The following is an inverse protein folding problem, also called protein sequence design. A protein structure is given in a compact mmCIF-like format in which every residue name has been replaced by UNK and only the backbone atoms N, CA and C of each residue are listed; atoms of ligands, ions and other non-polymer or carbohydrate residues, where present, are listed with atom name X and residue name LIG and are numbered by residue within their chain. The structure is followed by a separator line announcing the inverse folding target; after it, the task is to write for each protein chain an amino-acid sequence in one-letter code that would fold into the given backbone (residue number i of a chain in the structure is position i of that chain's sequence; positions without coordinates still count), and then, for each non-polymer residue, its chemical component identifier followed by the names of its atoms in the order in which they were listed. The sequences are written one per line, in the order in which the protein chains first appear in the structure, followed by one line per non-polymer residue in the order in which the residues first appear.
data_IF_476900381713
#
_entry.id   IF_476900381713
#
_cell.length_a   1.000
_cell.length_b   1.000
_cell.length_c   1.000
_cell.angle_alpha   90.00
_cell.angle_beta   90.00
_cell.angle_gamma   90.00
#
_symmetry.space_group_name_H-M   'P 1'
#
loop_
_entity.id
_entity.type
_entity.pdbx_description
1 polymer ?
#
# COMPACT_ATOMS: atom_id res chain seq x y z
N UNK A 1 -28.46 19.45 -16.52
CA UNK A 1 -26.61 19.12 -16.33
C UNK A 1 -26.31 19.55 -14.54
N UNK A 2 -26.45 18.35 -13.77
CA UNK A 2 -25.90 18.44 -12.75
C UNK A 2 -24.17 18.32 -12.66
N UNK A 3 -23.51 19.01 -13.03
CA UNK A 3 -22.12 19.09 -12.82
C UNK A 3 -21.95 17.93 -11.91
N UNK A 4 -21.30 17.20 -11.77
CA UNK A 4 -20.98 15.87 -10.83
C UNK A 4 -19.96 16.59 -9.80
N UNK A 5 -19.99 17.17 -8.91
CA UNK A 5 -19.07 17.85 -7.78
C UNK A 5 -18.83 16.13 -6.98
N UNK A 6 -16.92 16.81 -6.88
CA UNK A 6 -16.46 16.32 -6.17
C UNK A 6 -17.21 16.24 -5.03
N UNK A 7 -17.22 14.67 -4.14
CA UNK A 7 -17.98 15.11 -3.19
C UNK A 7 -17.58 15.80 -1.64
N UNK A 8 -18.09 16.11 -1.07
CA UNK A 8 -17.62 17.14 0.05
C UNK A 8 -17.63 16.51 1.30
N UNK A 9 -17.10 16.99 2.24
CA UNK A 9 -17.41 15.98 3.73
C UNK A 9 -18.81 15.94 4.32
N UNK A 10 -19.11 16.67 3.91
CA UNK A 10 -20.64 16.52 4.32
C UNK A 10 -21.54 15.11 3.54
N UNK A 11 -21.32 14.98 2.42
CA UNK A 11 -21.88 14.12 1.74
C UNK A 11 -21.56 12.80 2.14
N UNK A 12 -21.05 12.77 3.53
CA UNK A 12 -20.41 11.69 4.52
C UNK A 12 -20.79 11.41 5.99
N UNK A 13 -21.09 10.33 6.37
CA UNK A 13 -21.46 10.16 7.91
C UNK A 13 -20.28 9.25 8.47
N UNK A 14 -19.34 9.71 9.15
CA UNK A 14 -18.17 8.88 10.02
C UNK A 14 -19.10 7.96 11.11
N UNK A 15 -18.73 6.79 11.08
CA UNK A 15 -18.96 5.47 11.46
C UNK A 15 -18.24 5.14 12.62
N UNK A 16 -16.72 5.06 12.37
CA UNK A 16 -16.29 4.12 13.48
C UNK A 16 -14.47 4.22 12.51
N UNK A 17 -13.55 4.30 13.60
CA UNK A 17 -12.08 4.47 12.92
C UNK A 17 -11.79 2.67 13.41
N UNK A 18 -11.10 2.50 11.89
CA UNK A 18 -11.19 0.90 11.12
C UNK A 18 -9.55 0.97 11.12
N UNK A 19 -8.33 1.95 10.94
CA UNK A 19 -7.22 1.73 11.10
C UNK A 19 -6.44 2.97 11.28
N UNK A 20 -5.03 2.71 11.58
CA UNK A 20 -4.28 3.93 11.75
C UNK A 20 -2.74 3.20 10.55
N UNK A 21 -2.58 4.29 9.71
CA UNK A 21 -1.06 3.46 9.22
C UNK A 21 -0.18 5.04 10.32
N UNK A 22 0.86 4.78 9.16
CA UNK A 22 2.33 5.66 9.35
C UNK A 22 1.92 7.32 9.69
N UNK A 23 1.15 7.69 8.17
CA UNK A 23 0.92 8.83 7.89
C UNK A 23 -0.47 9.28 7.81
N UNK A 24 -1.39 8.17 7.63
CA UNK A 24 -2.94 7.78 7.58
C UNK A 24 -3.58 7.42 8.81
N UNK A 25 -5.38 7.93 9.03
CA UNK A 25 -6.09 6.80 9.70
C UNK A 25 -7.17 6.94 8.22
N UNK A 26 -7.83 5.20 8.76
CA UNK A 26 -8.65 4.87 7.99
C UNK A 26 -10.01 5.10 8.60
N UNK A 27 -11.09 5.17 8.14
CA UNK A 27 -12.44 5.67 8.71
C UNK A 27 -13.33 4.47 7.91
N UNK A 28 -14.60 3.96 8.26
CA UNK A 28 -15.57 3.62 8.36
C UNK A 28 -16.15 4.61 8.28
N UNK A 29 -16.28 5.18 6.71
CA UNK A 29 -17.93 6.16 6.43
C UNK A 29 -19.32 5.54 5.44
N UNK A 30 -20.34 6.41 5.95
CA UNK A 30 -21.59 5.73 5.03
C UNK A 30 -21.75 7.42 4.05
N UNK A 31 -21.85 6.92 2.73
CA UNK A 31 -22.47 8.20 2.09
C UNK A 31 -24.22 8.65 1.87
N UNK A 32 -24.48 9.58 1.98
CA UNK A 32 -25.87 10.22 2.19
C UNK A 32 -26.26 10.96 1.24
N UNK A 33 -25.67 11.29 0.40
CA UNK A 33 -26.49 11.77 -0.83
C UNK A 33 -25.72 11.23 -2.26
N UNK A 34 -26.48 11.36 -3.47
CA UNK A 34 -25.78 10.75 -4.60
C UNK A 34 -26.72 9.24 -4.73
N UNK A 35 -26.27 8.66 -5.95
CA UNK A 35 -26.37 7.50 -6.37
C UNK A 35 -26.21 6.15 -5.74
N UNK A 36 -25.35 6.50 -5.28
CA UNK A 36 -24.30 5.38 -4.06
C UNK A 36 -24.83 5.52 -2.51
N UNK A 37 -25.82 6.98 -2.67
CA UNK A 37 -25.88 6.99 -1.01
C UNK A 37 -26.60 5.48 -0.28
N UNK A 38 -26.47 5.18 0.99
CA UNK A 38 -26.42 4.41 2.20
C UNK A 38 -24.98 3.48 1.84
N UNK A 39 -24.46 3.41 0.56
CA UNK A 39 -23.36 2.74 0.68
C UNK A 39 -22.20 2.94 1.73
N UNK A 40 -21.57 1.72 1.98
CA UNK A 40 -20.24 1.88 3.37
C UNK A 40 -18.96 2.25 2.21
N UNK A 41 -18.15 2.54 2.38
CA UNK A 41 -16.37 2.90 2.37
C UNK A 41 -15.84 2.92 3.13
N UNK A 42 -14.65 3.02 3.03
CA UNK A 42 -13.36 3.20 3.90
C UNK A 42 -13.12 4.69 2.87
N UNK A 43 -12.80 5.56 4.57
CA UNK A 43 -12.05 7.21 3.96
C UNK A 43 -10.52 6.44 4.63
N UNK A 44 -9.68 7.00 4.18
CA UNK A 44 -8.46 6.93 4.28
C UNK A 44 -7.81 8.14 3.94
N UNK A 45 -7.66 8.57 5.25
CA UNK A 45 -7.62 10.12 5.87
C UNK A 45 -6.01 10.31 5.70
N UNK A 46 -5.09 11.32 5.23
CA UNK A 46 -3.92 11.69 5.34
C UNK A 46 -3.22 12.80 5.71
N UNK A 47 -2.21 12.47 6.66
CA UNK A 47 -1.91 13.30 7.50
C UNK A 47 -0.15 13.70 6.80
N UNK A 48 -0.12 14.96 6.07
CA UNK A 48 0.54 15.88 5.99
C UNK A 48 1.67 16.16 6.79
N UNK A 49 2.58 15.75 7.52
CA UNK A 49 3.58 15.96 8.55
C UNK A 49 5.20 15.80 7.91
N UNK A 50 5.05 15.37 6.92
CA UNK A 50 6.63 15.47 6.58
C UNK A 50 6.49 15.27 4.70
N UNK A 51 8.13 15.70 4.17
CA UNK A 51 7.63 15.17 2.48
C UNK A 51 7.28 14.26 1.83
N UNK A 52 8.27 12.67 3.05
CA UNK A 52 7.92 11.53 2.95
C UNK A 52 6.20 11.25 3.14
N UNK A 53 5.38 12.18 3.61
CA UNK A 53 3.78 11.54 4.10
C UNK A 53 3.55 12.20 2.45
N UNK A 54 3.93 13.36 1.92
CA UNK A 54 3.15 14.02 0.40
C UNK A 54 3.51 13.04 -0.93
N UNK A 55 4.78 12.47 -0.96
CA UNK A 55 5.88 11.59 -2.17
C UNK A 55 4.43 10.50 -1.59
N UNK A 56 4.06 9.73 -0.32
CA UNK A 56 3.50 8.42 -0.25
C UNK A 56 2.10 9.07 -0.68
N UNK A 57 1.53 9.66 -0.62
CA UNK A 57 0.28 10.23 -0.88
C UNK A 57 -0.63 10.57 -2.33
N UNK A 58 0.78 11.15 -3.23
CA UNK A 58 0.55 11.85 -4.73
C UNK A 58 1.09 10.13 -5.14
N UNK A 59 2.08 9.44 -4.64
CA UNK A 59 2.25 7.89 -5.53
C UNK A 59 1.17 7.28 -5.20
N UNK A 60 0.32 6.85 -4.16
CA UNK A 60 -0.99 6.31 -4.13
C UNK A 60 -1.59 7.15 -4.70
N UNK A 61 -1.86 7.60 -4.71
CA UNK A 61 -3.07 8.41 -5.94
C UNK A 61 -2.80 7.89 -6.90
N UNK A 62 -1.50 8.51 -7.90
CA UNK A 62 -1.36 8.10 -9.05
C UNK A 62 -1.67 6.40 -9.13
N UNK A 63 -1.38 5.78 -8.63
CA UNK A 63 -1.65 4.09 -8.93
C UNK A 63 -2.86 3.94 -8.98
N UNK A 64 -3.50 4.19 -7.86
CA UNK A 64 -5.00 3.62 -7.81
C UNK A 64 -5.79 4.71 -8.78
N UNK A 65 -5.40 5.57 -9.46
CA UNK A 65 -6.14 6.04 -10.49
C UNK A 65 -5.79 5.38 -11.73
N UNK A 66 -4.84 4.92 -11.79
CA UNK A 66 -4.84 4.36 -13.29
C UNK A 66 -4.78 3.22 -13.29
N UNK A 67 -5.53 2.45 -11.64
CA UNK A 67 -6.26 0.94 -11.89
C UNK A 67 -7.77 1.33 -11.68
N UNK A 68 -8.04 2.36 -11.73
CA UNK A 68 -9.43 3.19 -11.42
C UNK A 68 -10.10 3.25 -12.67
N UNK A 69 -8.99 3.55 -13.95
CA UNK A 69 -9.12 4.13 -15.50
C UNK A 69 -8.77 2.85 -15.86
N UNK A 70 -8.26 1.15 -15.67
CA UNK A 70 -8.24 0.26 -16.42
C UNK A 70 -9.88 -0.08 -17.30
N UNK A 71 -9.74 -1.10 -18.05
CA UNK A 71 -10.91 -1.63 -18.79
C UNK A 71 -11.05 -2.61 -17.82
N UNK A 72 -10.79 -3.27 -16.97
CA UNK A 72 -10.51 -4.41 -16.27
C UNK A 72 -10.49 -4.17 -14.67
N UNK A 73 -11.50 -3.77 -13.77
CA UNK A 73 -11.23 -3.78 -12.42
C UNK A 73 -10.73 -5.19 -11.68
N UNK A 74 -9.80 -5.67 -11.00
CA UNK A 74 -9.72 -6.16 -10.72
C UNK A 74 -10.16 -6.37 -9.12
N UNK A 75 -10.95 -7.61 -9.01
CA UNK A 75 -11.47 -7.41 -7.33
C UNK A 75 -10.51 -7.60 -6.56
N UNK A 76 -9.28 -7.77 -6.20
CA UNK A 76 -8.19 -8.60 -5.51
C UNK A 76 -7.05 -7.12 -5.47
N UNK A 77 -7.45 -5.96 -5.98
CA UNK A 77 -6.79 -4.51 -5.39
C UNK A 77 -8.47 -3.86 -5.28
N UNK A 78 -7.15 -2.66 -4.34
CA UNK A 78 -8.12 -1.28 -3.55
C UNK A 78 -8.73 -0.28 -5.20
N UNK A 79 -10.37 -0.57 -4.96
CA UNK A 79 -11.14 0.54 -5.91
C UNK A 79 -11.32 1.57 -5.27
N UNK A 80 -9.97 2.73 -5.60
CA UNK A 80 -10.78 4.12 -5.61
C UNK A 80 -11.87 4.89 -6.11
N UNK A 81 -12.63 5.11 -4.99
CA UNK A 81 -14.12 5.81 -5.28
C UNK A 81 -14.41 7.28 -5.67
N UNK A 82 -13.50 8.54 -4.89
CA UNK A 82 -13.20 8.90 -4.56
C UNK A 82 -11.99 9.75 -4.06
N UNK A 83 -11.11 10.84 -4.29
CA UNK A 83 -10.43 11.61 -3.43
C UNK A 83 -10.75 12.61 -3.74
N UNK A 84 -10.06 13.17 -2.69
CA UNK A 84 -10.32 14.81 -1.55
C UNK A 84 -9.35 15.44 -1.63
N UNK A 85 -9.27 16.76 -2.00
CA UNK A 85 -8.31 18.26 -1.21
C UNK A 85 -8.92 18.94 -1.31
N UNK A 86 -9.11 19.29 0.30
CA UNK A 86 -9.63 20.33 0.51
C UNK A 86 -8.68 21.19 2.04
N UNK A 87 -8.80 22.35 2.11
CA UNK A 87 -8.23 22.86 3.05
C UNK A 87 -7.00 21.93 3.94
N UNK A 88 -5.65 21.53 3.39
CA UNK A 88 -4.88 20.81 3.29
C UNK A 88 -5.02 19.48 3.81
N UNK A 89 -6.83 18.66 4.05
CA UNK A 89 -6.83 17.60 4.12
C UNK A 89 -7.07 16.89 2.87
N UNK A 90 -6.23 15.95 2.36
CA UNK A 90 -6.03 14.67 1.72
C UNK A 90 -6.69 13.62 2.27
N UNK A 91 -8.00 12.77 1.39
CA UNK A 91 -8.53 11.81 1.67
C UNK A 91 -8.17 10.89 -0.05
N UNK A 92 -8.92 9.60 0.93
CA UNK A 92 -8.81 8.28 -0.37
C UNK A 92 -10.06 8.39 -0.08
N UNK A 93 -11.49 7.88 -0.95
CA UNK A 93 -12.62 7.04 -0.63
C UNK A 93 -12.50 5.48 -1.07
N UNK A 94 -12.41 4.56 -0.56
CA UNK A 94 -12.28 3.15 -1.07
C UNK A 94 -13.26 2.15 -0.89
N UNK A 95 -13.26 1.53 -2.04
CA UNK A 95 -14.53 0.47 -1.37
C UNK A 95 -14.17 -0.17 0.22
N UNK A 96 -15.19 -0.47 0.80
CA UNK A 96 -15.21 -1.17 1.85
C UNK A 96 -14.35 -2.55 2.22
N UNK A 97 -13.28 -2.93 2.94
CA UNK A 97 -13.00 -4.25 3.00
C UNK A 97 -13.78 -4.47 4.78
N UNK A 98 -13.52 -5.72 5.50
CA UNK A 98 -14.28 -6.41 6.55
C UNK A 98 -13.66 -5.62 7.60
N UNK A 99 -12.60 -4.78 7.42
CA UNK A 99 -11.42 -3.96 8.85
C UNK A 99 -10.60 -5.07 9.22
N UNK A 100 -10.38 -6.51 8.62
CA UNK A 100 -9.52 -8.00 8.89
C UNK A 100 -8.37 -7.57 8.06
N UNK A 101 -7.32 -8.01 9.04
CA UNK A 101 -6.01 -8.41 7.41
C UNK A 101 -6.06 -9.89 7.75
N UNK A 102 -4.63 -10.13 6.95
CA UNK A 102 -3.95 -12.27 7.30
C UNK A 102 -3.63 -11.57 8.23
N UNK A 103 -3.06 -10.90 8.98
CA UNK A 103 -1.88 -10.76 10.27
C UNK A 103 -3.00 -10.92 11.41
N UNK A 104 -4.49 -10.65 11.23
CA UNK A 104 -5.42 -11.30 11.69
C UNK A 104 -5.52 -12.42 12.53
N UNK A 105 -6.03 -12.96 11.05
CA UNK A 105 -6.12 -14.12 11.05
C UNK A 105 -4.71 -15.07 11.43
N UNK A 106 -3.27 -15.10 11.07
CA UNK A 106 -2.61 -15.33 11.38
C UNK A 106 -2.00 -15.08 12.88
N UNK A 107 -2.70 -14.47 13.73
CA UNK A 107 -2.68 -14.15 15.26
C UNK A 107 -4.01 -15.02 15.90
N UNK A 108 -5.41 -14.75 14.82
CA UNK A 108 -6.00 -16.16 15.53
C UNK A 108 -5.99 -17.32 15.81
N UNK A 109 -5.31 -18.17 14.59
CA UNK A 109 -4.88 -19.18 14.02
C UNK A 109 -3.70 -19.91 14.23
N UNK A 110 -2.29 -18.59 14.60
CA UNK A 110 -0.93 -19.41 14.55
C UNK A 110 -0.67 -20.14 13.17
N UNK A 111 -1.26 -20.68 12.44
CA UNK A 111 -0.64 -21.12 11.36
C UNK A 111 -1.29 -21.93 10.19
N UNK A 112 -1.67 -21.58 8.98
CA UNK A 112 -2.49 -22.21 7.86
C UNK A 112 -1.97 -23.38 7.40
N UNK A 113 -3.05 -24.41 7.07
CA UNK A 113 -3.13 -25.41 6.67
C UNK A 113 -2.31 -24.70 5.13
N UNK A 114 -1.25 -25.43 4.30
CA UNK A 114 -0.81 -25.62 2.87
C UNK A 114 -2.24 -25.60 2.31
N UNK A 115 -3.33 -26.54 2.38
CA UNK A 115 -4.37 -25.85 1.29
C UNK A 115 -5.42 -24.55 1.56
N UNK A 116 -4.84 -24.24 2.71
CA UNK A 116 -5.74 -22.81 3.16
C UNK A 116 -4.79 -21.83 2.84
N UNK A 117 -3.42 -21.89 2.78
CA UNK A 117 -2.49 -21.37 1.90
C UNK A 117 -2.26 -21.05 0.64
N UNK A 118 -2.92 -22.25 0.15
CA UNK A 118 -3.12 -22.50 -1.31
C UNK A 118 -3.85 -21.81 -1.88
N UNK A 119 -5.51 -21.44 -1.01
CA UNK A 119 -6.22 -20.57 -1.67
C UNK A 119 -6.32 -19.02 -1.35
N UNK A 120 -5.47 -18.31 0.21
CA UNK A 120 -5.13 -17.16 -0.55
C UNK A 120 -3.70 -16.39 -1.21
N UNK A 121 -2.93 -17.77 -1.49
CA UNK A 121 -1.97 -16.80 -2.20
C UNK A 121 -2.63 -16.97 -3.74
N UNK A 122 -3.48 -17.82 -4.63
CA UNK A 122 -4.12 -17.88 -5.49
C UNK A 122 -4.58 -16.63 -5.44
N UNK A 123 -5.30 -15.66 -4.63
CA UNK A 123 -5.97 -14.53 -4.58
C UNK A 123 -5.06 -13.18 -4.77
N UNK A 124 -3.89 -13.68 -4.06
CA UNK A 124 -2.62 -12.32 -3.73
C UNK A 124 -2.27 -12.16 -5.06
N UNK A 125 -1.63 -13.74 -6.01
CA UNK A 125 -1.64 -13.20 -7.19
C UNK A 125 -2.15 -13.18 -8.23
N UNK A 126 -3.67 -13.34 -8.02
CA UNK A 126 -4.60 -12.62 -8.67
C UNK A 126 -4.20 -10.91 -8.81
N UNK A 127 -3.98 -10.25 -7.59
CA UNK A 127 -4.12 -9.00 -7.41
C UNK A 127 -2.27 -8.90 -7.98
N UNK A 128 -1.19 -9.00 -7.77
CA UNK A 128 -0.17 -9.15 -8.28
C UNK A 128 -0.39 -9.29 -9.82
N UNK A 129 -0.74 -10.03 -10.38
CA UNK A 129 -0.41 -10.30 -11.82
C UNK A 129 -0.90 -9.25 -12.66
N UNK A 130 -2.70 -8.47 -11.60
CA UNK A 130 -2.93 -7.43 -12.48
C UNK A 130 -1.99 -6.07 -12.51
N UNK A 131 -1.27 -5.75 -11.11
CA UNK A 131 -0.10 -4.72 -10.82
C UNK A 131 1.29 -5.02 -11.82
N UNK A 132 1.24 -6.37 -11.77
CA UNK A 132 2.52 -6.36 -12.70
C UNK A 132 2.23 -6.44 -14.41
N UNK A 133 0.88 -6.41 -14.87
CA UNK A 133 0.25 -6.32 -15.95
C UNK A 133 0.85 -4.47 -16.48
N UNK A 134 0.12 -3.99 -15.76
CA UNK A 134 0.73 -2.55 -15.59
C UNK A 134 2.19 -2.16 -15.74
N UNK A 135 3.03 -3.03 -15.15
CA UNK A 135 4.44 -2.70 -15.00
C UNK A 135 4.09 -1.91 -13.30
N UNK A 136 3.34 -2.04 -12.69
CA UNK A 136 3.74 -1.57 -11.34
C UNK A 136 3.89 -2.81 -9.99
N UNK A 137 5.26 -2.36 -9.38
CA UNK A 137 5.35 -3.52 -8.39
C UNK A 137 5.11 -3.10 -6.81
N UNK A 138 4.70 -3.70 -6.10
CA UNK A 138 4.10 -3.61 -4.76
C UNK A 138 4.91 -3.28 -4.04
N UNK A 139 5.88 -3.65 -3.74
CA UNK A 139 7.21 -3.59 -2.80
C UNK A 139 6.97 -3.98 -1.35
N UNK A 140 5.89 -3.88 -1.08
CA UNK A 140 5.11 -4.32 0.49
C UNK A 140 4.47 -5.38 0.53
N UNK A 141 4.58 -6.44 0.04
CA UNK A 141 3.58 -7.36 0.46
C UNK A 141 4.35 -8.01 1.39
N UNK A 142 2.92 -7.99 2.19
CA UNK A 142 2.74 -9.09 3.47
C UNK A 142 1.49 -8.80 4.38
N UNK A 143 1.33 -9.62 5.40
CA UNK A 143 0.35 -9.83 5.88
C UNK A 143 -0.51 -9.08 6.20
N UNK A 144 -0.40 -7.62 6.54
CA UNK A 144 -0.68 -6.44 7.35
C UNK A 144 -1.46 -5.71 6.12
N UNK A 145 -0.94 -5.96 4.48
CA UNK A 145 -1.07 -5.06 3.41
C UNK A 145 -2.25 -5.69 3.06
N UNK A 146 -2.63 -7.85 3.13
CA UNK A 146 -3.28 -8.78 2.58
C UNK A 146 -4.65 -8.40 3.61
N UNK A 147 -6.09 -7.43 2.94
CA UNK A 147 -7.16 -7.16 3.75
C UNK A 147 -8.03 -8.08 3.18
N UNK A 148 -8.71 -8.40 4.34
CA UNK A 148 -10.32 -9.50 3.89
C UNK A 148 -11.52 -8.43 3.58
N UNK A 149 -12.11 -9.07 2.87
CA UNK A 149 -13.65 -8.50 2.27
C UNK A 149 -14.74 -9.42 3.48
N UNK A 150 -15.56 -8.78 3.68
CA UNK A 150 -16.32 -9.65 4.57
C UNK A 150 -16.85 -11.14 4.34
N UNK A 151 -16.71 -10.92 2.78
CA UNK A 151 -17.36 -12.87 2.34
C UNK A 151 -16.43 -14.10 2.67
N UNK A 152 -14.74 -13.46 2.83
CA UNK A 152 -13.82 -13.96 3.39
C UNK A 152 -12.27 -14.27 2.62
N UNK A 153 -13.39 -13.78 1.26
CA UNK A 153 -11.79 -13.36 -0.05
C UNK A 153 -11.29 -12.55 0.31
N UNK A 154 -9.65 -12.52 -0.34
CA UNK A 154 -8.96 -11.31 0.18
C UNK A 154 -8.56 -10.45 -1.09
N UNK A 155 -8.00 -9.08 -0.47
CA UNK A 155 -7.32 -8.28 -1.46
C UNK A 155 -5.65 -7.74 -1.18
N UNK A 156 -4.98 -7.04 -2.29
CA UNK A 156 -3.76 -6.72 -1.68
C UNK A 156 -4.05 -4.96 -1.81
N UNK A 157 -3.60 -4.07 -0.69
CA UNK A 157 -3.99 -3.32 -0.39
C UNK A 157 -2.82 -2.51 -0.03
N UNK A 158 -2.90 -0.94 0.26
CA UNK A 158 -1.67 -0.04 0.40
C UNK A 158 -0.68 -0.04 -0.45
N UNK A 159 -0.61 1.13 -1.54
CA UNK A 159 0.00 1.20 -2.87
C UNK A 159 0.84 2.46 -2.55
N UNK A 160 0.92 2.69 -1.28
CA UNK A 160 1.77 3.89 -1.17
C UNK A 160 3.38 3.90 -1.32
N UNK A 161 3.70 2.27 -1.44
CA UNK A 161 5.18 2.41 -1.14
C UNK A 161 5.48 1.71 -2.87
N UNK A 162 4.17 1.43 -3.45
CA UNK A 162 4.44 1.07 -4.98
C UNK A 162 5.12 2.10 -6.31
N UNK A 163 5.78 0.91 -7.16
CA UNK A 163 6.49 1.33 -8.08
C UNK A 163 5.82 1.49 -9.29
N UNK A 164 6.04 2.65 -10.27
CA UNK A 164 5.77 2.51 -11.34
C UNK A 164 6.79 2.27 -12.16
N UNK A 165 7.32 1.16 -12.90
CA UNK A 165 8.70 0.75 -13.73
C UNK A 165 8.72 0.93 -14.84
N UNK A 166 6.84 1.47 -15.77
CA UNK A 166 6.84 2.11 -16.95
C UNK A 166 7.12 3.28 -17.24
N UNK A 167 7.88 4.06 -16.25
CA UNK A 167 8.32 5.41 -16.38
C UNK A 167 9.35 5.73 -17.33
N UNK A 168 10.10 4.53 -16.93
CA UNK A 168 11.20 4.67 -17.13
C UNK A 168 12.69 5.29 -16.57
N UNK A 169 11.47 5.44 -15.28
CA UNK A 169 12.88 6.34 -14.62
C UNK A 169 13.62 6.01 -13.47
N UNK A 170 14.78 6.48 -13.54
CA UNK A 170 15.50 5.85 -12.58
C UNK A 170 15.60 5.68 -11.38
N UNK A 171 15.38 4.88 -10.52
CA UNK A 171 14.85 4.47 -9.15
C UNK A 171 15.61 5.68 -8.28
N UNK A 172 15.41 6.10 -7.22
CA UNK A 172 16.24 7.29 -6.13
C UNK A 172 16.16 5.90 -5.12
N UNK A 173 16.85 6.68 -4.05
CA UNK A 173 17.09 5.93 -2.58
C UNK A 173 15.49 6.06 -2.22
N UNK A 174 14.68 6.73 -2.08
CA UNK A 174 13.69 7.43 -1.74
C UNK A 174 12.43 5.60 -2.02
N UNK A 175 12.39 5.28 -2.97
CA UNK A 175 11.91 4.69 -3.92
C UNK A 175 12.17 2.85 -3.80
N UNK A 176 13.20 2.68 -2.75
CA UNK A 176 13.62 1.50 -2.36
C UNK A 176 13.04 1.72 -0.83
N UNK A 177 12.04 0.79 -0.93
CA UNK A 177 11.01 1.18 0.33
C UNK A 177 10.39 0.15 0.15
N UNK A 178 9.87 -0.88 2.05
CA UNK A 178 9.61 -2.02 1.95
C UNK A 178 9.46 -2.15 3.63
N UNK A 179 8.56 -3.74 4.13
CA UNK A 179 9.22 -3.39 5.38
C UNK A 179 10.47 -4.97 5.52
N UNK A 180 11.44 -4.48 6.43
CA UNK A 180 12.57 -5.45 5.79
C UNK A 180 12.44 -6.81 6.38
N UNK A 181 11.37 -7.21 6.75
CA UNK A 181 11.25 -8.72 7.57
C UNK A 181 10.71 -9.68 6.19
N UNK A 182 10.20 -8.83 4.86
CA UNK A 182 9.24 -9.13 3.51
C UNK A 182 10.43 -9.28 2.57
N UNK A 183 11.32 -7.39 2.34
CA UNK A 183 12.03 -7.30 1.71
C UNK A 183 12.87 -7.91 1.30
N UNK A 184 13.09 -8.04 -0.20
CA UNK A 184 13.75 -8.50 -1.44
C UNK A 184 15.36 -7.92 -1.36
N UNK A 185 16.28 -9.14 -1.13
CA UNK A 185 17.35 -8.61 -1.06
C UNK A 185 18.00 -7.07 -1.90
N UNK A 186 17.93 -7.41 -3.40
CA UNK A 186 17.82 -6.42 -4.51
C UNK A 186 17.37 -4.83 -3.88
N UNK A 187 15.79 -5.17 -3.58
CA UNK A 187 15.33 -3.65 -3.43
C UNK A 187 15.85 -3.26 -1.66
N UNK A 188 16.63 -4.38 -1.05
CA UNK A 188 17.29 -3.87 0.28
C UNK A 188 18.78 -3.16 0.50
N UNK A 189 19.02 -3.59 -0.97
CA UNK A 189 20.48 -2.72 -1.33
C UNK A 189 20.93 -2.10 -1.78
N UNK A 190 19.13 -1.50 -2.38
CA UNK A 190 19.06 -0.37 -3.29
C UNK A 190 19.64 -0.43 -5.06
N UNK A 191 19.17 -1.52 -5.44
CA UNK A 191 19.96 -2.30 -6.93
C UNK A 191 18.96 -2.04 -7.97
N UNK A 192 18.13 -2.87 -7.86
CA UNK A 192 17.09 -3.01 -8.54
C UNK A 192 15.61 -2.78 -7.99
N UNK A 193 14.66 -2.76 -8.70
CA UNK A 193 13.11 -2.98 -8.38
C UNK A 193 12.51 -3.15 -9.70
N UNK A 194 11.83 -4.49 -9.33
CA UNK A 194 11.48 -5.94 -10.59
C UNK A 194 10.42 -6.09 -10.01
N UNK A 195 9.74 -6.58 -10.81
CA UNK A 195 8.02 -7.16 -10.32
C UNK A 195 8.72 -8.44 -9.39
N UNK A 196 9.83 -9.06 -9.81
CA UNK A 196 10.22 -10.45 -8.98
C UNK A 196 10.74 -10.19 -7.71
N UNK A 197 10.44 -8.95 -7.21
CA UNK A 197 10.78 -8.37 -5.95
C UNK A 197 9.54 -8.66 -4.98
N UNK A 198 8.33 -8.43 -6.14
CA UNK A 198 7.10 -9.30 -5.12
C UNK A 198 7.12 -10.70 -5.17
N UNK A 199 7.79 -11.33 -6.10
CA UNK A 199 7.93 -12.98 -5.61
C UNK A 199 8.72 -13.32 -5.00
N UNK A 200 9.74 -12.80 -4.16
CA UNK A 200 10.47 -12.68 -2.81
C UNK A 200 9.46 -12.62 -1.51
N UNK A 201 8.76 -10.94 -1.09
CA UNK A 201 8.03 -10.54 -0.54
C UNK A 201 6.73 -12.04 -0.62
N UNK A 202 6.26 -12.66 -1.94
CA UNK A 202 4.81 -13.24 -1.70
C UNK A 202 5.75 -15.13 -1.04
N UNK A 203 7.25 -15.42 -1.02
CA UNK A 203 7.91 -16.21 -0.81
C UNK A 203 8.00 -16.54 0.85
N UNK A 204 7.94 -14.66 1.05
CA UNK A 204 8.33 -14.82 2.58
C UNK A 204 6.65 -15.18 3.45
N UNK A 205 6.06 -14.32 2.69
CA UNK A 205 4.56 -14.31 3.28
C UNK A 205 3.97 -15.81 3.27
N UNK A 206 4.28 -16.91 2.32
CA UNK A 206 3.52 -18.07 2.11
C UNK A 206 4.54 -18.85 3.41
N UNK A 207 5.60 -18.57 3.42
CA UNK A 207 6.33 -19.07 4.84
C UNK A 207 6.15 -18.92 5.92
N UNK A 208 5.59 -17.26 5.90
CA UNK A 208 4.99 -16.96 7.18
C UNK A 208 4.06 -17.58 7.58
N UNK A 209 2.46 -17.78 6.47
CA UNK A 209 1.63 -18.18 6.75
C UNK A 209 1.10 -19.52 7.29
N UNK A 210 2.30 -21.02 6.67
CA UNK A 210 2.27 -21.82 7.32
C UNK A 210 3.54 -22.27 8.36
N UNK A 211 4.92 -21.51 8.80
CA UNK A 211 5.45 -22.21 9.84
C UNK A 211 5.83 -20.47 10.37
N UNK A 212 5.03 -19.46 10.37
CA UNK A 212 5.34 -18.74 11.42
C UNK A 212 6.29 -17.78 10.94
N UNK A 213 7.26 -16.51 11.18
CA UNK A 213 8.34 -15.66 10.97
C UNK A 213 9.09 -16.21 10.33
N UNK A 214 9.61 -16.15 9.18
CA UNK A 214 11.19 -17.05 9.01
C UNK A 214 12.51 -15.42 9.14
N UNK A 215 12.36 -14.39 9.43
CA UNK A 215 12.73 -13.81 9.63
C UNK A 215 12.90 -13.12 11.07
N UNK A 216 13.63 -13.30 12.07
CA UNK A 216 12.52 -12.83 13.82
C UNK A 216 13.27 -11.02 13.82
N UNK A 217 12.45 -10.44 14.19
CA UNK A 217 12.67 -8.54 14.64
C UNK A 217 14.15 -8.69 15.12
N UNK A 218 14.74 -7.77 14.25
CA UNK A 218 15.98 -7.71 15.44
C UNK A 218 15.79 -6.35 16.29
N UNK A 219 16.79 -6.53 17.39
CA UNK A 219 16.89 -5.42 18.00
C UNK A 219 17.09 -3.65 17.43
N UNK A 220 17.53 -3.91 16.43
CA UNK A 220 17.11 -2.45 16.08
C UNK A 220 17.08 -2.91 14.27
N UNK A 221 16.78 -1.68 13.71
CA UNK A 221 16.40 -1.65 12.30
C UNK A 221 17.39 -1.73 11.60
N UNK A 222 18.31 -1.00 12.06
CA UNK A 222 19.78 -1.28 10.63
C UNK A 222 20.14 -3.30 10.55
N UNK A 223 20.21 -3.76 12.06
CA UNK A 223 19.94 -5.01 11.75
C UNK A 223 18.98 -6.00 10.27
N UNK A 224 17.67 -5.64 10.75
CA UNK A 224 16.73 -5.74 10.33
C UNK A 224 17.26 -5.96 8.45
N UNK A 225 17.93 -4.31 8.62
CA UNK A 225 17.89 -4.23 7.07
C UNK A 225 19.12 -4.85 6.44
N UNK A 226 19.88 -5.12 6.70
CA UNK A 226 21.43 -6.16 6.78
C UNK A 226 21.16 -7.12 7.01
N UNK A 227 19.89 -8.17 7.43
CA UNK A 227 19.73 -9.24 7.07
C UNK A 227 18.45 -9.40 6.21
N UNK A 228 18.05 -8.37 5.51
CA UNK A 228 17.19 -8.01 4.25
C UNK A 228 18.51 -8.06 2.94
N UNK A 229 19.09 -7.47 3.23
CA UNK A 229 20.36 -7.13 2.18
C UNK A 229 21.16 -8.58 1.78
N UNK A 230 21.48 -9.22 2.67
CA UNK A 230 21.91 -10.44 2.79
C UNK A 230 20.91 -11.75 2.14
N UNK A 231 19.48 -11.36 2.08
CA UNK A 231 18.66 -12.14 1.91
C UNK A 231 18.82 -13.64 2.86
N UNK A 232 19.20 -13.49 3.95
CA UNK A 232 19.17 -14.52 5.10
C UNK A 232 17.62 -14.72 5.52
N UNK A 233 17.14 -15.88 6.03
CA UNK A 233 16.28 -16.48 6.21
C UNK A 233 15.98 -17.84 7.12
N UNK A 234 15.06 -18.28 7.82
CA UNK A 234 15.22 -19.50 8.48
C UNK A 234 13.48 -20.36 8.37
N UNK A 235 13.62 -21.15 7.66
CA UNK A 235 11.86 -21.57 7.35
C UNK A 235 12.07 -23.20 8.27
N UNK A 236 11.25 -22.59 9.53
CA UNK A 236 11.24 -23.32 10.67
C UNK A 236 10.54 -25.00 10.23
N UNK A 237 10.88 -26.19 10.13
CA UNK A 237 10.53 -27.62 9.92
C UNK A 237 10.57 -27.41 8.35
N UNK A 238 11.26 -26.95 7.59
CA UNK A 238 11.22 -27.24 6.08
C UNK A 238 10.79 -28.55 5.52
N UNK A 239 11.84 -29.37 6.14
CA UNK A 239 11.89 -30.88 5.91
C UNK A 239 10.45 -30.98 6.09
N UNK A 240 9.37 -30.99 7.08
CA UNK A 240 8.29 -31.49 7.12
C UNK A 240 7.20 -31.15 6.50
N UNK A 241 7.02 -29.98 5.36
CA UNK A 241 6.23 -29.56 4.27
C UNK A 241 6.13 -30.27 3.36
N UNK A 242 5.31 -29.85 2.49
CA UNK A 242 4.85 -30.98 1.25
C UNK A 242 6.32 -30.73 0.24
N UNK A 243 6.77 -31.59 -0.42
CA UNK A 243 7.99 -31.12 -1.55
C UNK A 243 7.84 -30.40 -2.42
N UNK A 244 6.12 -30.03 -3.11
CA UNK A 244 5.76 -28.99 -3.68
C UNK A 244 6.28 -27.36 -2.96
N UNK A 245 5.57 -27.75 -1.85
CA UNK A 245 5.43 -26.41 -1.00
C UNK A 245 7.29 -26.06 -1.10
N UNK A 246 8.26 -26.81 -0.42
CA UNK A 246 9.63 -26.65 -0.71
C UNK A 246 10.21 -26.44 -1.68
N UNK A 247 9.75 -26.98 -3.04
CA UNK A 247 9.91 -26.44 -4.58
C UNK A 247 9.69 -25.04 -4.76
N UNK A 248 8.65 -24.67 -4.31
CA UNK A 248 8.15 -23.10 -4.24
C UNK A 248 8.90 -22.48 -3.41
N UNK A 249 9.54 -22.41 -2.60
CA UNK A 249 10.50 -21.84 -1.34
C UNK A 249 11.88 -21.60 -2.13
N UNK A 250 12.17 -22.81 -2.96
CA UNK A 250 13.13 -22.82 -3.74
C UNK A 250 13.35 -22.18 -4.80
N UNK A 251 11.69 -21.52 -5.28
CA UNK A 251 11.99 -21.09 -6.77
C UNK A 251 12.11 -19.70 -6.26
N UNK A 252 10.81 -19.08 -5.14
CA UNK A 252 11.00 -17.85 -4.79
C UNK A 252 11.67 -16.97 -4.12
N UNK A 253 12.42 -17.92 -2.83
CA UNK A 253 13.35 -17.18 -2.13
C UNK A 253 14.91 -17.15 -2.52
N UNK A 254 15.16 -17.22 -4.03
CA UNK A 254 16.62 -16.77 -4.40
C UNK A 254 17.27 -15.51 -4.40
N UNK A 255 18.12 -15.78 -3.66
CA UNK A 255 19.07 -14.17 -3.79
C UNK A 255 19.23 -13.41 -4.86
N UNK A 256 19.22 -13.63 -6.05
CA UNK A 256 19.19 -13.10 -7.58
C UNK A 256 18.04 -13.20 -7.96
N UNK A 257 17.43 -11.82 -7.90
CA UNK A 257 16.50 -11.77 -8.68
C UNK A 257 15.93 -12.12 -10.17
N UNK A 258 17.14 -12.37 -10.98
CA UNK A 258 16.91 -12.93 -12.03
C UNK A 258 17.02 -14.37 -12.11
N UNK A 259 17.18 -14.95 -11.53
CA UNK A 259 16.99 -16.78 -10.83
C UNK A 259 15.78 -17.01 -10.47
N UNK A 260 14.81 -15.64 -10.29
CA UNK A 260 13.42 -15.71 -10.07
C UNK A 260 12.29 -16.00 -11.04
N UNK A 261 11.30 -16.96 -11.30
CA UNK A 261 10.33 -16.62 -12.25
C UNK A 261 9.71 -16.00 -11.96
N UNK A 262 9.00 -15.12 -13.17
CA UNK A 262 8.13 -13.89 -12.92
C UNK A 262 6.79 -14.67 -12.28
N UNK A 263 5.62 -14.06 -12.10
CA UNK A 263 4.19 -14.80 -11.76
C UNK A 263 3.94 -15.81 -12.43
N UNK A 264 3.55 -15.82 -13.93
CA UNK A 264 3.49 -17.01 -15.05
C UNK A 264 3.87 -18.32 -14.84
N UNK A 265 5.37 -18.12 -14.23
CA UNK A 265 6.31 -19.44 -13.70
C UNK A 265 6.11 -19.63 -12.15
N UNK A 266 5.58 -18.96 -11.67
CA UNK A 266 5.47 -18.73 -10.20
C UNK A 266 3.69 -19.93 -10.36
N UNK A 267 2.80 -19.63 -11.01
CA UNK A 267 0.95 -20.44 -11.27
C UNK A 267 1.69 -21.38 -11.53
N UNK A 268 2.59 -21.87 -12.55
CA UNK A 268 3.10 -23.29 -13.30
C UNK A 268 4.30 -24.26 -12.15
N UNK A 269 4.01 -23.51 -10.57
CA UNK A 269 4.52 -24.39 -9.62
C UNK A 269 3.84 -25.71 -9.57
N UNK A 270 4.55 -26.48 -9.33
CA UNK A 270 3.71 -27.61 -8.38
C UNK A 270 2.54 -27.47 -6.70
N UNK A 271 3.05 -26.47 -6.50
CA UNK A 271 2.33 -25.97 -5.38
C UNK A 271 0.85 -25.39 -5.85
N UNK A 272 1.34 -24.71 -7.07
CA UNK A 272 -0.34 -24.24 -7.62
C UNK A 272 -1.29 -25.10 -9.00
N UNK A 273 -0.37 -26.09 -9.00
CA UNK A 273 -0.55 -26.75 -10.57
C UNK A 273 -2.39 -26.84 -10.07
N UNK A 274 -2.85 -27.86 -8.77
CA UNK A 274 -4.29 -27.57 -8.81
C UNK A 274 -5.42 -26.37 -9.03
N UNK A 275 -4.69 -25.44 -8.64
CA UNK A 275 -5.36 -23.75 -8.67
C UNK A 275 -6.45 -23.58 -10.32
N UNK A 276 -7.28 -24.01 -9.74
CA UNK A 276 -7.89 -23.32 -11.36
C UNK A 276 -8.20 -21.83 -10.95
N UNK A 277 -7.48 -20.86 -12.13
CA UNK A 277 -7.00 -20.23 -11.95
C UNK A 277 -8.32 -19.27 -13.13
N UNK A 278 -9.61 -19.24 -13.30
CA UNK A 278 -10.50 -18.68 -13.86
C UNK A 278 -11.53 -18.51 -12.61
N UNK A 279 -11.78 -19.72 -12.00
CA UNK A 279 -12.41 -19.50 -11.04
C UNK A 279 -11.81 -18.41 -9.49
N UNK A 280 -10.51 -18.87 -9.65
CA UNK A 280 -9.81 -17.72 -8.43
C UNK A 280 -9.85 -16.51 -8.67
N UNK A 281 -9.69 -16.30 -9.97
CA UNK A 281 -9.67 -14.58 -10.88
C UNK A 281 -11.18 -14.34 -10.47
N UNK A 282 -11.67 -15.21 -10.73
CA UNK A 282 -13.57 -14.45 -10.33
C UNK A 282 -14.15 -14.61 -9.39
N UNK A 283 -13.38 -14.59 -8.15
CA UNK A 283 -13.80 -14.46 -6.72
C UNK A 283 -14.99 -16.04 -6.51
N UNK A 284 -14.72 -17.32 -7.43
CA UNK A 284 -15.81 -18.17 -7.65
C UNK A 284 -15.20 -19.50 -6.19
N UNK A 285 -14.01 -19.34 -6.04
CA UNK A 285 -13.51 -20.27 -4.97
C UNK A 285 -13.98 -20.37 -3.63
N UNK A 286 -14.58 -21.21 -2.67
CA UNK A 286 -14.82 -20.67 -1.63
C UNK A 286 -13.80 -20.50 -0.63
N UNK A 287 -13.52 -19.25 0.05
CA UNK A 287 -13.23 -19.00 1.10
C UNK A 287 -13.04 -20.15 2.12
N UNK A 288 -11.59 -19.94 2.59
CA UNK A 288 -11.73 -21.48 4.16
C UNK A 288 -11.76 -20.84 5.16
N UNK A 289 -12.00 -19.55 5.81
CA UNK A 289 -12.41 -18.54 6.85
C UNK A 289 -13.53 -17.72 6.85
N UNK A 290 -14.31 -17.42 7.37
CA UNK A 290 -15.02 -16.12 7.48
C UNK A 290 -14.62 -15.02 8.37
N UNK A 291 -14.93 -13.71 7.91
CA UNK A 291 -14.29 -12.67 8.43
C UNK A 291 -15.40 -12.15 10.15
N UNK A 292 -16.04 -12.99 10.05
CA UNK A 292 -17.00 -12.77 11.11
C UNK A 292 -16.63 -13.74 12.22
N UNK A 293 -16.09 -14.72 12.58
CA UNK A 293 -15.27 -15.16 13.59
C UNK A 293 -13.70 -13.81 13.71
N UNK A 294 -13.37 -13.41 12.95
CA UNK A 294 -12.25 -12.53 13.18
C UNK A 294 -11.63 -11.58 14.25
N UNK A 295 -11.21 -11.28 15.33
CA UNK A 295 -11.35 -10.52 16.34
C UNK A 295 -10.56 -9.30 15.60
N UNK A 296 -11.35 -8.12 15.34
CA UNK A 296 -11.08 -6.68 14.51
C UNK A 296 -9.48 -6.32 16.09
N UNK A 297 -8.16 -6.31 14.91
CA UNK A 297 -7.67 -4.95 16.27
C UNK A 297 -7.10 -3.63 15.43
N UNK A 298 -7.62 -2.69 16.43
CA UNK A 298 -7.48 -1.27 15.82
C UNK A 298 -6.45 -0.69 15.43
N UNK A 299 -5.43 -1.29 16.57
CA UNK A 299 -4.27 -0.91 15.75
C UNK A 299 -2.91 -2.06 16.37
N UNK A 300 -1.85 -1.82 16.22
CA UNK A 300 -0.78 -3.24 16.29
C UNK A 300 -0.27 -3.00 18.06
N UNK A 301 -0.37 -1.69 18.31
CA UNK A 301 -0.14 -0.97 19.89
C UNK A 301 -1.30 -0.69 20.85
N UNK A 302 -2.40 -1.51 20.87
CA UNK A 302 -3.44 -0.89 21.66
C UNK A 302 -3.85 -1.58 23.03
N UNK A 303 -3.00 -1.66 23.81
CA UNK A 303 -3.23 -1.39 25.33
C UNK A 303 -3.89 0.26 25.46
N UNK A 304 -4.29 0.74 24.67
CA UNK A 304 -4.89 2.08 24.67
C UNK A 304 -6.59 1.77 24.30
N UNK A 305 -7.56 2.48 26.01
CA UNK A 305 -8.95 2.03 25.52
C UNK A 305 -9.86 2.91 25.21
N UNK A 306 -9.36 3.67 23.81
CA UNK A 306 -9.83 4.29 22.99
C UNK A 306 -11.37 3.50 22.19
N UNK A 307 -12.33 4.03 22.19
CA UNK A 307 -13.51 3.45 21.53
C UNK A 307 -13.07 3.63 20.27
N UNK A 308 -13.72 2.99 18.95
CA UNK A 308 -13.46 3.04 18.09
C UNK A 308 -14.58 3.82 17.22
N UNK A 309 -15.63 4.39 18.02
CA UNK A 309 -16.38 5.21 17.97
C UNK A 309 -16.24 6.53 18.34
N UNK A 310 -15.14 6.72 19.35
CA UNK A 310 -14.79 8.34 19.95
C UNK A 310 -15.24 9.43 19.16
N UNK A 311 -16.31 10.34 19.36
CA UNK A 311 -16.42 11.66 18.93
C UNK A 311 -15.35 12.11 18.60
N UNK A 312 -14.30 12.71 19.63
CA UNK A 312 -12.81 13.40 19.03
C UNK A 312 -12.39 12.91 18.01
N UNK A 313 -12.36 11.66 17.84
CA UNK A 313 -11.68 10.66 16.99
C UNK A 313 -12.33 10.81 15.40
N UNK A 314 -13.60 10.41 15.39
CA UNK A 314 -14.66 10.57 14.10
C UNK A 314 -14.83 12.03 13.56
N UNK A 315 -14.29 13.16 14.50
CA UNK A 315 -14.70 14.67 14.25
C UNK A 315 -13.39 14.84 13.27
N UNK A 316 -12.41 14.50 13.46
CA UNK A 316 -11.13 14.38 12.60
C UNK A 316 -11.19 13.59 11.24
N UNK A 317 -11.88 13.55 10.78
CA UNK A 317 -12.05 12.39 9.07
C UNK A 317 -11.84 13.21 8.41
N UNK A 318 -12.02 14.52 8.50
CA UNK A 318 -11.91 15.29 7.31
C UNK A 318 -11.28 16.66 7.59
N UNK A 319 -10.92 16.85 9.01
CA UNK A 319 -9.75 17.95 9.24
C UNK A 319 -8.58 17.88 8.94
N UNK A 320 -7.86 19.08 8.86
CA UNK A 320 -6.27 18.90 8.88
C UNK A 320 -5.73 18.54 9.41
N UNK A 321 -5.96 18.96 10.83
CA UNK A 321 -5.11 18.31 11.96
C UNK A 321 -5.15 16.99 12.68
N UNK A 322 -4.42 16.16 13.04
CA UNK A 322 -4.10 15.54 13.80
C UNK A 322 -5.10 15.00 15.11
N UNK A 323 -5.91 13.63 15.34
CA UNK A 323 -7.03 14.40 16.52
C UNK A 323 -6.42 13.89 17.88
N UNK A 324 -6.97 14.88 18.54
CA UNK A 324 -6.14 15.26 19.61
C UNK A 324 -5.41 14.22 20.70
N UNK A 325 -6.77 13.20 20.89
CA UNK A 325 -6.16 11.60 21.86
C UNK A 325 -5.09 11.27 21.10
N UNK A 326 -4.11 10.71 20.32
CA UNK A 326 -2.97 10.71 19.53
C UNK A 326 -1.43 11.64 20.01
N UNK A 327 -1.53 12.17 20.65
CA UNK A 327 -0.96 12.87 21.12
C UNK A 327 -0.08 12.45 22.85
N UNK A 328 0.80 11.10 22.14
CA UNK A 328 1.07 10.33 23.69
C UNK A 328 2.46 10.68 23.47
N UNK A 329 3.20 11.43 24.41
CA UNK A 329 4.48 11.54 25.08
C UNK A 329 5.44 12.09 23.99
N UNK A 330 5.48 13.73 23.74
CA UNK A 330 6.61 14.35 23.44
C UNK A 330 6.08 16.05 24.51
N UNK A 331 6.67 15.80 25.46
CA UNK A 331 6.73 17.33 26.06
C UNK A 331 5.49 18.12 26.92
N UNK A 332 5.35 17.51 27.88
CA UNK A 332 4.62 18.27 28.87
C UNK A 332 5.62 19.50 29.57
N UNK A 333 6.12 20.20 28.50
CA UNK A 333 6.73 21.20 28.65
C UNK A 333 7.06 22.89 27.80
N UNK A 334 6.37 23.38 28.62
CA UNK A 334 6.10 25.10 27.75
C UNK A 334 4.74 25.25 27.23
N UNK A 335 4.42 26.18 27.96
CA UNK A 335 3.87 27.21 27.35
C UNK A 335 3.70 27.48 26.43
N UNK A 336 3.05 27.74 24.85
CA UNK A 336 3.62 28.17 24.01
C UNK A 336 2.72 27.65 22.81
N UNK A 337 1.30 28.40 22.35
CA UNK A 337 0.44 28.27 21.82
C UNK A 337 -0.22 27.05 21.10
N UNK A 338 -1.54 27.44 21.12
CA UNK A 338 -2.24 26.87 20.37
C UNK A 338 -1.48 27.12 18.88
N UNK A 339 -0.97 26.16 18.33
CA UNK A 339 -1.08 26.47 16.76
C UNK A 339 -2.11 26.37 15.79
N UNK A 340 -2.69 27.77 15.52
CA UNK A 340 -3.86 27.89 15.08
C UNK A 340 -4.36 27.28 13.86
N UNK A 341 -5.45 26.70 13.67
CA UNK A 341 -6.22 26.06 12.51
C UNK A 341 -5.83 26.64 11.26
N UNK A 342 -5.34 26.27 10.82
CA UNK A 342 -4.38 26.53 9.15
C UNK A 342 -3.12 26.26 8.99
N UNK A 343 -2.62 26.18 9.78
CA UNK A 343 -0.86 26.67 9.46
C UNK A 343 0.05 25.51 9.09
N UNK A 344 0.53 25.37 8.01
CA UNK A 344 1.43 24.17 7.41
C UNK A 344 2.38 23.86 8.51
N UNK A 345 3.08 22.35 8.72
CA UNK A 345 3.45 21.88 9.82
C UNK A 345 4.98 22.63 9.64
N UNK A 346 5.80 22.42 10.66
CA UNK A 346 6.96 23.33 10.59
C UNK A 346 8.29 22.69 9.62
N UNK A 347 8.03 21.25 9.80
CA UNK A 347 8.61 20.32 9.11
C UNK A 347 8.35 20.53 7.34
N UNK A 348 7.38 20.58 6.83
CA UNK A 348 7.20 21.14 5.63
C UNK A 348 7.61 22.32 5.45
N UNK A 349 7.70 23.24 6.20
CA UNK A 349 8.03 24.99 5.80
C UNK A 349 9.54 24.35 5.57
N UNK A 350 10.30 23.64 6.89
CA UNK A 350 12.08 23.85 6.22
C UNK A 350 12.23 22.85 5.14
N UNK A 351 11.53 22.06 4.59
CA UNK A 351 11.64 21.71 3.59
C UNK A 351 11.08 22.20 2.26
N UNK A 352 10.51 23.30 2.26
CA UNK A 352 10.18 24.25 1.80
C UNK A 352 9.06 24.10 0.52
N UNK A 353 8.27 23.63 1.47
CA UNK A 353 6.68 23.91 0.82
C UNK A 353 5.48 24.81 1.71
N UNK A 354 4.95 25.76 0.39
CA UNK A 354 4.21 26.44 1.28
C UNK A 354 2.92 25.89 0.54
N UNK A 355 1.67 26.91 1.03
CA UNK A 355 0.39 26.51 0.65
C UNK A 355 0.23 26.73 -0.76
N UNK A 356 0.84 27.81 -1.66
CA UNK A 356 0.53 27.74 -3.10
C UNK A 356 1.18 26.26 -3.87
N UNK A 357 2.21 26.15 -3.51
CA UNK A 357 2.93 25.16 -3.62
C UNK A 357 2.86 23.42 -2.91
N UNK A 358 1.85 23.42 -2.58
CA UNK A 358 0.97 22.06 -1.69
C UNK A 358 -0.29 22.18 -3.13
N UNK A 359 -1.40 23.79 -2.96
CA UNK A 359 -2.40 23.61 -3.71
C UNK A 359 -2.07 23.22 -5.12
N UNK A 360 -0.66 23.55 -5.67
CA UNK A 360 -0.36 23.29 -7.21
C UNK A 360 0.06 21.37 -6.73
N UNK A 361 0.49 21.36 -6.03
CA UNK A 361 1.11 19.75 -6.23
C UNK A 361 -0.10 18.80 -5.71
N UNK A 362 -1.65 19.30 -5.53
CA UNK A 362 -2.53 18.49 -5.35
C UNK A 362 -4.03 19.21 -5.94
N UNK A 363 -3.66 20.57 -7.11
CA UNK A 363 -4.67 20.61 -8.08
C UNK A 363 -5.42 19.74 -8.30
N UNK A 364 -4.86 18.59 -8.78
CA UNK A 364 -5.64 17.37 -9.67
C UNK A 364 -5.77 16.59 -8.87
N UNK A 365 -6.08 16.61 -7.53
CA UNK A 365 -6.04 15.81 -6.58
C UNK A 365 -7.56 15.29 -6.71
N UNK A 366 -8.46 15.61 -6.90
CA UNK A 366 -9.93 15.70 -6.66
C UNK A 366 -10.18 14.04 -7.95
N UNK A 367 -10.88 13.24 -7.53
CA UNK A 367 -11.43 12.20 -8.81
C UNK A 367 -12.48 11.56 -8.07
N UNK A 368 -13.11 11.48 -9.27
CA UNK A 368 -14.36 10.62 -9.07
C UNK A 368 -14.29 9.32 -10.00
N UNK A 369 -14.70 8.11 -9.67
CA UNK A 369 -14.52 7.29 -10.23
C UNK A 369 -15.59 7.11 -11.87
N UNK A 370 -14.62 7.00 -12.56
CA UNK A 370 -15.79 6.70 -13.64
C UNK A 370 -17.36 5.88 -13.78
N UNK A 371 -17.31 5.02 -12.98
CA UNK A 371 -18.65 4.24 -12.71
C UNK A 371 -19.46 4.55 -11.56
N UNK A 372 -18.93 5.59 -10.65
CA UNK A 372 -19.98 7.00 -9.85
C UNK A 372 -20.72 7.88 -10.53
N UNK A 373 -19.76 8.42 -12.11
CA UNK A 373 -20.45 9.77 -12.80
C UNK A 373 -21.87 9.15 -13.25
N UNK A 374 -22.69 9.97 -12.52
CA UNK A 374 -23.87 9.61 -13.19
C UNK A 374 -24.26 8.71 -14.45
N UNK A 375 -24.71 7.65 -14.80
CA UNK A 375 -25.26 7.39 -16.19
C UNK A 375 -25.91 8.10 -16.87
N UNK A 376 -25.36 8.84 -17.82
CA UNK A 376 -25.80 10.17 -18.47
C UNK A 376 -25.65 10.03 -19.93
N UNK A 377 -26.51 8.77 -20.05
CA UNK A 377 -26.67 7.92 -21.67
C UNK A 377 -27.35 6.88 -21.50
N UNK A 378 -28.73 6.38 -21.14
CA UNK A 378 -29.87 5.36 -21.15
C UNK A 378 -30.73 6.24 -21.64
N UNK A 379 -30.25 6.82 -23.16
CA UNK A 379 -31.83 7.19 -23.80
C UNK A 379 -31.01 6.66 -25.29
N UNK A 380 -31.12 6.11 -25.82
CA UNK A 380 -30.27 5.33 -27.03
C UNK A 380 -29.88 6.10 -27.80
N UNK A 381 -28.94 5.56 -28.63
CA UNK A 381 -28.55 5.45 -30.38
C UNK A 381 -27.52 4.71 -30.20
N UNK A 382 -28.35 3.44 -31.11
CA UNK A 382 -27.29 2.51 -31.36
C UNK A 382 -26.11 3.10 -32.30
N UNK A 383 -24.63 2.54 -32.08
CA UNK A 383 -23.90 2.31 -33.21
C UNK A 383 -23.10 3.50 -34.00
N UNK A 384 -21.39 3.54 -34.02
CA UNK A 384 -20.54 4.22 -34.79
C UNK A 384 -19.67 4.82 -33.66
N UNK A 385 -18.79 4.93 -33.20
CA UNK A 385 -17.51 5.06 -33.87
C UNK A 385 -16.20 5.04 -33.25
N UNK A 386 -15.89 3.94 -33.71
CA UNK A 386 -14.27 3.52 -33.33
C UNK A 386 -13.56 4.55 -34.04
N UNK A 387 -12.29 5.37 -33.74
CA UNK A 387 -11.77 6.05 -34.24
C UNK A 387 -11.21 7.21 -33.72
N UNK A 388 -10.23 7.22 -33.09
CA UNK A 388 -9.59 8.45 -32.41
C UNK A 388 -8.22 7.76 -31.86
N UNK A 389 -7.50 7.37 -32.69
CA UNK A 389 -5.78 7.69 -32.42
C UNK A 389 -5.46 8.72 -32.35
N UNK A 390 -4.45 8.28 -31.24
CA UNK A 390 -3.84 9.81 -30.83
C UNK A 390 -2.69 9.85 -31.58
N UNK A 391 -2.61 10.74 -32.19
CA UNK A 391 -1.21 11.43 -33.09
C UNK A 391 -0.05 11.86 -31.62
N UNK A 392 0.72 11.18 -31.84
CA UNK A 392 2.59 11.20 -31.41
C UNK A 392 2.82 12.35 -32.35
N UNK A 393 3.09 13.64 -31.90
CA UNK A 393 4.27 14.41 -32.93
C UNK A 393 5.33 14.90 -31.97
N UNK A 394 6.58 13.91 -32.53
CA UNK A 394 7.51 14.59 -32.36
C UNK A 394 8.08 15.76 -33.00
N UNK A 395 9.41 16.13 -31.95
CA UNK A 395 9.93 17.74 -32.27
C UNK A 395 11.23 17.47 -31.84
N UNK A 396 12.49 17.11 -32.81
CA UNK A 396 13.96 17.24 -32.52
C UNK A 396 14.17 18.62 -33.65
N UNK A 397 14.87 19.23 -32.79
CA UNK A 397 16.43 20.04 -33.01
C UNK A 397 16.41 21.55 -33.40
N UNK A 398 17.07 21.77 -32.64
CA UNK A 398 18.23 22.98 -32.66
C UNK A 398 18.50 23.76 -31.57
N UNK A 399 19.97 23.17 -30.95
CA UNK A 399 21.58 23.18 -31.31
C UNK A 399 22.22 24.88 -30.94
N UNK A 400 23.11 24.71 -30.12
CA UNK A 400 24.16 25.87 -30.20
C UNK A 400 24.41 26.26 -28.49
N UNK A 401 25.52 26.40 -28.09
CA UNK A 401 26.91 25.75 -27.99
C UNK A 401 27.95 26.30 -27.18
N UNK A 402 28.21 25.61 -26.43
CA UNK A 402 29.53 25.74 -25.89
C UNK A 402 30.03 26.71 -24.67
N UNK A 403 31.03 26.34 -23.58
CA UNK A 403 32.28 25.28 -24.10
C UNK A 403 32.82 24.98 -22.29
N UNK A 404 33.41 23.29 -22.16
CA UNK A 404 33.82 22.52 -21.61
C UNK A 404 35.45 23.50 -21.42
N UNK A 405 35.54 23.20 -19.84
CA UNK A 405 36.80 23.18 -19.64
C UNK A 405 37.30 21.59 -18.68
N UNK A 406 38.70 21.09 -18.77
CA UNK A 406 39.36 19.86 -18.22
C UNK A 406 39.31 19.98 -17.06
N UNK A 407 39.49 18.67 -16.37
CA UNK A 407 40.06 17.90 -15.43
C UNK A 407 40.92 18.40 -14.48
N UNK A 408 40.57 17.61 -12.90
CA UNK A 408 41.82 17.40 -12.51
C UNK A 408 41.17 15.75 -11.76
N UNK A 409 42.26 15.18 -11.37
CA UNK A 409 42.35 13.54 -11.10
C UNK A 409 42.40 14.13 -9.14
N UNK A 410 41.91 13.16 -8.13
CA UNK A 410 42.40 12.98 -6.90
C UNK A 410 41.37 12.68 -6.04
N UNK A 411 41.94 11.42 -5.61
CA UNK A 411 41.81 11.12 -3.73
C UNK A 411 40.14 10.87 -3.54
N UNK A 412 39.94 9.11 -3.75
CA UNK A 412 40.32 7.89 -2.62
C UNK A 412 39.81 8.81 -1.30
N UNK A 413 38.48 8.93 -0.13
CA UNK A 413 37.99 8.78 0.91
C UNK A 413 36.59 8.09 0.87
N UNK A 414 36.64 7.08 1.39
CA UNK A 414 35.98 6.07 2.04
C UNK A 414 35.02 6.68 3.26
N UNK A 415 33.52 7.38 3.08
CA UNK A 415 32.66 7.32 4.35
C UNK A 415 31.38 7.02 3.35
N UNK A 416 30.72 5.89 3.36
CA UNK A 416 29.26 5.26 3.91
C UNK A 416 28.51 6.00 4.26
N UNK A 417 27.86 6.67 4.05
CA UNK A 417 26.89 6.91 5.20
C UNK A 417 25.78 6.52 4.58
N UNK A 418 25.69 5.46 5.00
CA UNK A 418 24.13 4.75 4.54
C UNK A 418 22.99 5.52 5.38
N UNK A 419 21.79 4.84 4.25
CA UNK A 419 20.56 5.51 4.56
C UNK A 419 19.80 6.01 5.73
N UNK A 420 19.20 7.22 6.19
CA UNK A 420 18.99 7.41 7.55
C UNK A 420 17.74 6.18 8.30
N UNK A 421 17.61 5.75 8.75
CA UNK A 421 16.65 4.52 9.14
C UNK A 421 15.42 5.41 9.50
N UNK A 422 14.09 5.16 8.89
CA UNK A 422 13.11 4.94 9.62
C UNK A 422 13.02 4.55 10.95
N UNK A 423 12.58 5.28 11.58
CA UNK A 423 12.75 5.06 13.21
C UNK A 423 10.93 5.19 13.16
N UNK A 424 10.91 3.65 13.87
CA UNK A 424 9.36 3.10 14.39
C UNK A 424 10.13 3.41 15.86
N UNK A 425 8.99 3.84 16.70
CA UNK A 425 8.78 3.74 18.22
C UNK A 425 8.86 2.60 18.75
N UNK A 426 9.41 2.25 20.03
CA UNK A 426 9.75 0.81 20.46
C UNK A 426 8.64 0.64 21.19
N UNK A 427 7.98 -0.41 21.71
CA UNK A 427 8.02 -1.55 23.09
C UNK A 427 7.57 -2.84 22.61
N UNK A 428 8.40 -3.44 22.89
CA UNK A 428 8.79 -4.44 24.49
C UNK A 428 6.96 -4.76 25.02
N UNK A 429 6.65 -5.77 24.94
CA UNK A 429 6.26 -6.87 26.06
C UNK A 429 6.25 -8.27 25.66
N UNK A 430 7.11 -8.67 26.45
CA UNK A 430 6.99 -9.93 27.45
C UNK A 430 6.35 -11.42 26.95
N UNK A 431 7.33 -12.16 26.87
CA UNK A 431 7.25 -13.37 27.18
C UNK A 431 6.73 -14.47 28.55
N UNK A 432 5.36 -15.02 28.14
CA UNK A 432 4.89 -15.63 29.41
C UNK A 432 5.40 -17.13 28.91
N UNK A 433 6.43 -17.68 29.16
CA UNK A 433 5.93 -19.21 29.89
C UNK A 433 5.72 -19.29 31.14
N UNK A 434 5.16 -20.22 31.78
CA UNK A 434 5.31 -21.43 31.48
C UNK A 434 3.77 -21.87 31.36
#
# INVERSE_FOLDING_TARGET
MMDVSVPCPSDFVVERLIGRGCYSFVYEIRKTTGFDSGSKYALKRFLLENDSAIKCVLRERRILERLALCDFQSPFLPMLCYSMWKNYSSAFVLREGSGCDLYDLLCHVGCLSESNTRFYIAEIICGLEHLHSLSIVHLDVKPENILFYPDGHVFVSDLDRSYDISQNIKPTLDDFTGTPLFMAPEVARGEAIDTRSDIWSLGVLVAEMVTGPIRREAENTAEEFKRARMGTYNIRGLKRLSKPLQSFFSACLQRQHTQRPYLKGVKELRFLKCVDWCKAGSRLLRPPYSTSELRHRLTKEDNTSVSSTDVNLLSGAFKPWRPVKFNSKMSQSANTGDSEPGDIPSSLKKAGYTEEKLDLLFNSFNFIHPSLRSSATDTGVSDSLSKLTVKLDTAEGLVDSIPNTKHSKGLISNNSVGPIPFRRPRSRGTSIGD
#
